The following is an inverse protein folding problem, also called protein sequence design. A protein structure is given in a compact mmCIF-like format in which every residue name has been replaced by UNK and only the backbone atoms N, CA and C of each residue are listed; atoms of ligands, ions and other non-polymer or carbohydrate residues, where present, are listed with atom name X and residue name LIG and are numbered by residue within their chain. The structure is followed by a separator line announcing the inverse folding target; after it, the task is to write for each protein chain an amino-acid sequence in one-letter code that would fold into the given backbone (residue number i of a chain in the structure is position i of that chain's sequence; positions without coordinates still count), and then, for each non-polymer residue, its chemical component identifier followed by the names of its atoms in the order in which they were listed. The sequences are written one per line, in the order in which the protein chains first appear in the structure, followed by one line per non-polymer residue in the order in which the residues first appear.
data_IF_513948909178
#
_entry.id   IF_513948909178
#
_cell.length_a   1.000
_cell.length_b   1.000
_cell.length_c   1.000
_cell.angle_alpha   90.00
_cell.angle_beta   90.00
_cell.angle_gamma   90.00
#
_symmetry.space_group_name_H-M   'P 1'
#
loop_
_entity.id
_entity.type
_entity.pdbx_description
1 polymer ?
#
# COMPACT_ATOMS: atom_id res chain seq x y z
N UNK A 1 3.37 -1.22 -27.27
CA UNK A 1 3.24 -0.16 -26.88
C UNK A 1 3.38 0.48 -28.27
N UNK A 2 4.52 0.21 -28.74
CA UNK A 2 4.19 0.97 -30.01
C UNK A 2 3.45 0.72 -31.03
N UNK A 3 3.28 -0.33 -31.91
CA UNK A 3 2.36 -1.40 -32.43
C UNK A 3 0.97 -1.31 -31.62
N UNK A 4 0.27 -0.99 -30.72
CA UNK A 4 -0.93 -0.66 -30.26
C UNK A 4 -1.06 0.44 -30.46
N UNK A 5 0.18 1.71 -31.25
CA UNK A 5 -0.24 3.14 -31.06
C UNK A 5 -0.32 4.21 -29.87
N UNK A 6 0.05 3.16 -28.87
CA UNK A 6 0.54 3.99 -27.04
C UNK A 6 1.76 4.70 -27.57
N UNK A 7 1.75 6.21 -26.94
CA UNK A 7 2.87 6.73 -27.03
C UNK A 7 2.64 6.75 -25.11
N UNK A 8 3.91 6.91 -24.84
CA UNK A 8 4.19 6.74 -23.24
C UNK A 8 5.01 8.33 -23.00
N UNK A 9 4.75 9.25 -22.34
CA UNK A 9 5.07 10.65 -22.27
C UNK A 9 5.96 10.61 -21.30
N UNK A 10 6.20 9.89 -20.19
CA UNK A 10 7.25 10.13 -18.74
C UNK A 10 7.06 8.61 -18.41
N UNK A 11 8.35 8.12 -17.40
CA UNK A 11 8.49 7.36 -16.48
C UNK A 11 8.51 7.20 -15.46
N UNK A 12 8.22 7.34 -14.21
CA UNK A 12 8.10 8.14 -13.48
C UNK A 12 8.94 6.92 -12.19
N UNK A 13 9.93 7.04 -12.03
CA UNK A 13 10.52 6.10 -11.03
C UNK A 13 10.68 6.69 -9.63
N UNK A 14 9.70 6.13 -8.74
CA UNK A 14 10.30 6.18 -7.14
C UNK A 14 11.41 6.01 -6.43
N UNK A 15 12.87 6.49 -6.05
CA UNK A 15 13.69 6.28 -5.53
C UNK A 15 13.73 6.41 -4.08
N UNK A 16 13.31 5.07 -3.66
CA UNK A 16 13.26 4.96 -2.00
C UNK A 16 13.70 4.12 -1.61
N UNK A 17 14.48 4.33 -0.48
CA UNK A 17 14.87 2.55 0.40
C UNK A 17 14.16 2.34 1.03
N UNK A 18 14.82 0.31 0.33
CA UNK A 18 13.88 -0.86 0.95
C UNK A 18 13.55 -0.74 2.19
N UNK A 19 14.06 -0.24 3.05
CA UNK A 19 13.30 -0.40 4.77
C UNK A 19 12.41 0.49 4.64
N UNK A 20 12.23 1.51 3.87
CA UNK A 20 11.12 2.73 3.91
C UNK A 20 10.30 1.93 3.16
N UNK A 21 9.98 1.54 2.53
CA UNK A 21 9.28 0.68 1.86
C UNK A 21 8.75 -0.53 2.60
N UNK A 22 9.55 -1.60 3.07
CA UNK A 22 9.00 -2.92 4.25
C UNK A 22 7.99 -1.89 5.10
N UNK A 23 8.57 -1.17 5.78
CA UNK A 23 8.26 -0.64 7.16
C UNK A 23 6.53 0.32 6.57
N UNK A 24 6.32 0.84 5.11
CA UNK A 24 5.27 1.55 4.45
C UNK A 24 4.46 0.45 4.51
N UNK A 25 5.05 -0.69 4.11
CA UNK A 25 3.74 -2.16 3.64
C UNK A 25 3.64 -2.55 4.99
N UNK A 26 4.26 -2.91 6.14
CA UNK A 26 3.54 -3.54 6.82
C UNK A 26 2.64 -2.60 7.94
N UNK A 27 3.03 -1.43 7.90
CA UNK A 27 2.06 -0.59 8.90
C UNK A 27 0.80 -0.36 7.93
N UNK A 28 0.44 -0.87 6.75
CA UNK A 28 -0.79 -0.94 5.93
C UNK A 28 -1.68 -1.57 6.34
N UNK A 29 -2.81 -0.77 5.99
CA UNK A 29 -4.48 -1.31 7.23
C UNK A 29 -5.58 -0.86 5.78
N UNK A 30 -6.47 -1.69 5.11
CA UNK A 30 -7.02 -2.21 4.06
C UNK A 30 -8.65 -1.91 4.40
N UNK A 31 -9.49 -1.55 3.54
CA UNK A 31 -11.22 -1.27 3.82
C UNK A 31 -11.57 -2.16 2.70
N UNK A 32 -11.09 -3.59 3.11
CA UNK A 32 -11.59 -4.10 1.77
C UNK A 32 -12.69 -3.83 0.87
N UNK A 33 -13.77 -3.59 1.32
CA UNK A 33 -14.79 -3.22 0.40
C UNK A 33 -15.01 -1.72 -0.40
N UNK A 34 -13.93 -1.18 -0.06
CA UNK A 34 -14.20 0.73 -0.55
C UNK A 34 -12.40 0.83 -1.29
N UNK A 35 -11.50 -0.01 -0.67
CA UNK A 35 -10.14 -0.05 -0.93
C UNK A 35 -8.98 1.07 -0.43
N UNK A 36 -10.01 1.80 0.81
CA UNK A 36 -9.30 3.17 0.99
C UNK A 36 -8.16 2.31 1.97
N UNK A 37 -7.11 2.97 1.95
CA UNK A 37 -5.84 2.51 2.73
C UNK A 37 -5.71 3.67 3.76
N UNK A 38 -4.95 2.94 4.96
CA UNK A 38 -4.28 3.70 6.29
C UNK A 38 -3.58 2.92 6.65
N UNK A 39 -2.66 3.84 7.27
CA UNK A 39 -1.52 3.37 7.82
C UNK A 39 -1.20 3.73 9.13
N UNK A 40 -0.75 2.69 9.83
CA UNK A 40 -0.94 2.95 11.52
C UNK A 40 0.21 4.04 12.26
N UNK A 41 0.57 4.49 11.26
CA UNK A 41 1.63 5.71 11.71
C UNK A 41 1.27 6.92 10.99
N UNK A 42 1.88 6.85 9.61
CA UNK A 42 1.44 7.81 8.56
C UNK A 42 0.52 8.45 8.18
N UNK A 43 -0.53 7.73 8.10
CA UNK A 43 -2.33 7.77 7.93
C UNK A 43 -3.37 7.07 8.94
N UNK A 44 -3.23 7.38 9.92
CA UNK A 44 -3.91 6.37 10.96
C UNK A 44 -5.66 6.86 11.17
N UNK A 45 -5.95 5.40 11.20
CA UNK A 45 -7.89 5.59 11.64
C UNK A 45 -8.48 6.64 12.22
N UNK A 46 -8.86 7.45 12.59
CA UNK A 46 -10.09 8.05 13.27
C UNK A 46 -9.74 7.10 14.90
N UNK A 47 -10.70 5.94 14.28
CA UNK A 47 -10.60 4.97 15.63
C UNK A 47 -10.15 3.61 15.14
N UNK A 48 -9.04 3.06 15.56
CA UNK A 48 -7.98 2.06 15.59
C UNK A 48 -8.46 0.83 15.03
N UNK A 49 -8.60 0.10 14.32
CA UNK A 49 -9.05 -1.16 13.40
C UNK A 49 -10.25 -0.68 12.95
N UNK A 50 -10.69 0.46 12.79
CA UNK A 50 -11.93 1.08 11.75
C UNK A 50 -11.42 1.82 10.65
N UNK A 51 -12.39 2.13 9.70
CA UNK A 51 -12.75 2.78 8.52
C UNK A 51 -13.39 3.92 9.07
N UNK A 52 -12.93 5.17 8.40
CA UNK A 52 -13.58 6.00 8.73
C UNK A 52 -14.45 6.70 8.27
N UNK A 53 -15.47 6.10 7.67
CA UNK A 53 -16.54 6.56 6.69
C UNK A 53 -17.33 5.16 7.03
N UNK A 54 -17.15 4.43 7.22
CA UNK A 54 -18.11 3.31 7.65
C UNK A 54 -18.55 2.40 8.60
N UNK A 55 -17.13 2.80 9.41
CA UNK A 55 -17.23 2.03 10.99
C UNK A 55 -16.66 0.90 10.85
N UNK A 56 -16.16 0.40 9.43
CA UNK A 56 -16.13 -1.05 10.06
C UNK A 56 -14.95 -1.72 9.73
N UNK A 57 -14.44 -2.94 10.16
CA UNK A 57 -13.07 -3.59 10.03
C UNK A 57 -11.74 -3.45 9.70
N UNK A 58 -10.94 -2.54 9.24
CA UNK A 58 -9.98 -2.67 8.56
C UNK A 58 -8.79 -4.36 8.61
N UNK A 59 -8.45 -4.29 7.33
CA UNK A 59 -7.73 -5.63 7.62
C UNK A 59 -6.08 -5.12 6.84
N UNK A 60 -5.03 -6.53 7.13
CA UNK A 60 -3.84 -6.54 6.59
C UNK A 60 -3.89 -7.69 5.57
N UNK A 61 -3.31 -6.89 4.48
CA UNK A 61 -3.09 -8.35 3.15
C UNK A 61 -2.37 -9.11 3.97
N UNK A 62 -2.20 -10.16 3.15
CA UNK A 62 -1.36 -11.62 3.44
C UNK A 62 0.19 -11.64 2.92
N UNK A 63 -0.24 -10.56 1.91
CA UNK A 63 1.07 -9.76 1.31
C UNK A 63 1.73 -9.09 1.64
N UNK A 64 1.58 -8.25 3.42
CA UNK A 64 1.91 -7.44 3.91
C UNK A 64 2.98 -7.84 5.17
N UNK A 65 3.58 -9.08 4.91
CA UNK A 65 4.28 -9.79 5.80
C UNK A 65 5.52 -9.41 5.61
N UNK A 66 6.59 -8.61 6.77
CA UNK A 66 7.78 -8.52 6.69
C UNK A 66 8.50 -9.08 5.47
N UNK A 67 8.49 -11.01 5.97
CA UNK A 67 9.40 -11.47 5.11
C UNK A 67 8.94 -11.55 3.32
N UNK A 68 7.32 -11.63 2.87
CA UNK A 68 7.04 -11.24 2.10
C UNK A 68 7.36 -10.11 1.13
N UNK A 69 7.25 -8.71 1.77
CA UNK A 69 7.86 -7.94 1.35
C UNK A 69 9.31 -7.96 0.92
N UNK A 70 9.83 -8.08 1.68
CA UNK A 70 11.52 -8.34 1.48
C UNK A 70 11.77 -9.00 0.01
N UNK A 71 10.77 -10.20 -0.23
CA UNK A 71 11.19 -10.82 -0.73
C UNK A 71 10.90 -10.42 -2.42
N UNK A 72 9.65 -9.53 -2.17
CA UNK A 72 9.11 -9.12 -3.55
C UNK A 72 10.07 -7.50 -3.97
N UNK A 73 11.34 -7.43 -3.27
CA UNK A 73 12.36 -6.60 -3.46
C UNK A 73 13.77 -6.84 -4.15
N UNK A 74 14.11 -8.23 -4.28
CA UNK A 74 15.44 -8.92 -4.76
C UNK A 74 14.33 -9.88 -6.00
#
# INVERSE_FOLDING_TARGET
MKEAGINVDYVLEFDVPDELIVDRIVGRRVHAPSGRVYHVKFNPPKVEGKDDVTGEELTTRKDDQEETVRKRLV
#
